data_IF_829144275404
#
_entry.id   IF_829144275404
#
_cell.length_a   1.000
_cell.length_b   1.000
_cell.length_c   1.000
_cell.angle_alpha   90.00
_cell.angle_beta   90.00
_cell.angle_gamma   90.00
#
_symmetry.space_group_name_H-M   'P 1'
#
loop_
_entity.id
_entity.type
_entity.pdbx_description
1 polymer ?
#
# COMPACT_ATOMS: atom_id res chain seq x y z
N UNK A 1 1.07 -6.09 -1.37
CA UNK A 1 0.25 -5.05 -1.25
C UNK A 1 -1.35 -5.17 -1.36
N UNK A 2 -2.04 -4.22 -0.13
CA UNK A 2 -3.31 -5.02 -0.05
C UNK A 2 -4.14 -3.50 -0.09
N UNK A 3 -4.97 -3.82 -1.43
CA UNK A 3 -6.17 -2.72 -1.84
C UNK A 3 -7.43 -3.37 -1.29
N UNK A 4 -8.09 -2.14 -0.39
CA UNK A 4 -9.36 -2.85 -0.07
C UNK A 4 -10.85 -1.42 -0.47
N UNK A 5 -11.46 -1.82 -1.06
CA UNK A 5 -12.83 -1.44 -1.52
C UNK A 5 -14.16 -1.52 -0.38
N UNK A 6 -14.31 -0.28 0.49
CA UNK A 6 -15.14 -0.60 0.90
C UNK A 6 -16.84 -0.16 0.97
N UNK A 7 -17.59 -0.52 0.13
CA UNK A 7 -18.91 -0.57 -0.17
C UNK A 7 -19.90 -0.36 1.07
N UNK A 8 -20.68 0.50 1.01
CA UNK A 8 -21.71 0.90 2.04
C UNK A 8 -22.56 2.10 1.66
N UNK A 9 -23.88 1.39 2.64
CA UNK A 9 -24.73 2.84 2.22
C UNK A 9 -24.76 4.25 2.64
N UNK A 10 -25.37 5.11 1.70
CA UNK A 10 -25.63 6.98 2.53
C UNK A 10 -25.74 7.28 3.54
N UNK A 11 -25.78 5.95 4.59
CA UNK A 11 -25.87 6.33 6.03
C UNK A 11 -24.72 5.89 6.55
N UNK A 12 -23.61 5.57 6.21
CA UNK A 12 -22.25 4.97 6.70
C UNK A 12 -21.81 3.69 7.69
N UNK A 13 -23.34 3.40 7.95
CA UNK A 13 -23.68 2.19 8.49
C UNK A 13 -22.85 1.20 7.66
N UNK A 14 -21.94 0.68 8.53
CA UNK A 14 -21.45 -1.23 7.61
C UNK A 14 -19.88 -1.23 7.18
N UNK A 15 -19.71 -0.14 6.97
CA UNK A 15 -17.79 0.20 7.08
C UNK A 15 -16.87 0.62 8.00
N UNK A 16 -15.72 -0.14 7.78
CA UNK A 16 -15.15 0.70 9.25
C UNK A 16 -13.67 0.71 8.33
N UNK A 17 -14.01 2.44 7.75
CA UNK A 17 -12.87 3.00 7.42
C UNK A 17 -11.80 3.00 7.72
N UNK A 18 -11.67 2.65 8.98
CA UNK A 18 -10.68 2.63 10.11
C UNK A 18 -9.91 1.88 9.69
N UNK A 19 -10.49 0.36 10.05
CA UNK A 19 -9.97 -0.55 10.27
C UNK A 19 -9.39 -1.28 8.51
N UNK A 20 -9.93 -0.75 7.57
CA UNK A 20 -10.10 -0.80 5.91
C UNK A 20 -8.69 -0.06 5.63
N UNK A 21 -8.82 1.43 6.14
CA UNK A 21 -7.18 2.27 6.28
C UNK A 21 -6.03 1.48 6.60
N UNK A 22 -6.34 1.19 7.80
CA UNK A 22 -5.10 0.63 8.68
C UNK A 22 -4.38 -0.67 7.76
N UNK A 23 -5.51 -1.66 7.84
CA UNK A 23 -5.17 -3.26 7.12
C UNK A 23 -4.54 -2.66 5.33
N UNK A 24 -4.54 -1.40 5.05
CA UNK A 24 -4.22 -1.49 3.28
C UNK A 24 -2.79 -1.04 3.83
N UNK A 25 -2.68 0.32 4.17
CA UNK A 25 -1.48 1.12 4.55
C UNK A 25 -0.43 0.31 5.53
N UNK A 26 -0.55 -0.29 6.23
CA UNK A 26 0.35 -1.32 6.47
C UNK A 26 1.06 -2.14 5.34
N UNK A 27 0.18 -2.54 4.49
CA UNK A 27 0.95 -3.07 3.02
C UNK A 27 1.74 -2.38 2.42
N UNK A 28 1.67 -1.08 2.55
CA UNK A 28 1.83 0.19 1.63
C UNK A 28 0.70 0.35 0.30
N UNK A 29 -0.60 -0.48 0.63
CA UNK A 29 -1.60 -0.30 -0.55
C UNK A 29 -2.57 0.80 0.29
N UNK A 30 -3.88 0.92 -0.64
CA UNK A 30 -4.59 1.90 -0.19
C UNK A 30 -6.22 1.41 -0.01
N UNK A 31 -7.39 1.71 0.63
CA UNK A 31 -8.49 1.54 0.79
C UNK A 31 -9.37 2.64 -0.32
N UNK A 32 -10.92 2.21 -0.81
CA UNK A 32 -11.18 3.42 -1.28
C UNK A 32 -12.52 3.47 -0.90
N UNK A 33 -13.33 4.09 -1.04
CA UNK A 33 -14.73 4.30 -0.49
C UNK A 33 -15.53 4.92 -1.28
N UNK A 34 -15.85 4.34 -2.55
CA UNK A 34 -16.70 4.93 -3.29
C UNK A 34 -18.47 5.11 -3.10
N UNK A 35 -18.25 6.37 -3.47
CA UNK A 35 -19.88 7.22 -3.29
C UNK A 35 -21.33 6.61 -4.37
N UNK A 36 -20.53 6.79 -5.27
CA UNK A 36 -21.10 6.12 -6.84
C UNK A 36 -20.74 5.06 -7.45
N UNK A 37 -21.58 4.73 -8.54
CA UNK A 37 -20.90 3.53 -9.00
C UNK A 37 -19.66 4.38 -10.49
N UNK A 38 -19.40 5.38 -10.64
CA UNK A 38 -18.38 6.06 -11.00
C UNK A 38 -17.36 6.21 -10.17
N UNK A 39 -17.44 6.61 -9.31
CA UNK A 39 -16.18 5.88 -8.10
C UNK A 39 -15.86 4.73 -7.94
N UNK A 40 -16.68 3.76 -7.80
CA UNK A 40 -15.74 2.29 -8.09
C UNK A 40 -15.85 2.38 -9.19
N UNK A 41 -15.90 2.40 -10.49
CA UNK A 41 -15.25 2.02 -11.85
C UNK A 41 -13.51 3.12 -11.67
N UNK A 42 -13.84 4.18 -11.16
CA UNK A 42 -12.34 5.33 -11.27
C UNK A 42 -11.52 4.44 -10.27
N UNK A 43 -12.16 3.44 -9.27
CA UNK A 43 -10.89 2.94 -7.92
C UNK A 43 -10.34 1.35 -8.40
N UNK A 44 -11.46 1.27 -9.64
CA UNK A 44 -10.83 -0.53 -10.37
C UNK A 44 -10.12 -0.09 -10.96
N UNK A 45 -10.07 1.07 -11.74
CA UNK A 45 -8.98 1.43 -12.67
C UNK A 45 -7.87 1.96 -12.41
N UNK A 46 -7.64 2.17 -11.15
CA UNK A 46 -6.56 2.81 -10.40
C UNK A 46 -5.39 1.95 -10.17
N UNK A 47 -6.26 0.90 -9.34
CA UNK A 47 -5.71 -0.41 -9.34
C UNK A 47 -5.61 -1.35 -9.84
N UNK A 48 -6.34 -1.46 -11.34
CA UNK A 48 -5.24 -2.04 -12.50
C UNK A 48 -4.71 -1.45 -13.12
N UNK A 49 -4.33 0.00 -12.97
CA UNK A 49 -2.66 0.86 -13.55
C UNK A 49 -1.89 0.27 -12.87
N UNK A 50 -2.10 0.56 -10.83
CA UNK A 50 -1.22 -0.02 -10.10
C UNK A 50 -0.41 -0.92 -10.56
N UNK A 51 -1.95 -2.22 -10.67
CA UNK A 51 -1.09 -3.42 -10.91
C UNK A 51 -0.29 -4.05 -11.85
N UNK A 52 -0.15 -3.19 -13.44
CA UNK A 52 0.52 -3.28 -14.06
C UNK A 52 1.55 -2.64 -14.29
N UNK A 53 2.02 -2.00 -13.23
CA UNK A 53 3.36 -1.15 -13.26
C UNK A 53 3.88 -1.71 -11.85
N UNK A 54 3.65 -3.30 -11.26
CA UNK A 54 4.42 -3.60 -10.27
C UNK A 54 6.08 -4.15 -10.43
N UNK A 55 6.89 -3.42 -9.69
CA UNK A 55 8.49 -4.05 -9.60
C UNK A 55 8.58 -4.85 -8.69
N UNK A 56 9.45 -6.25 -8.69
CA UNK A 56 9.40 -7.04 -7.44
C UNK A 56 11.06 -6.41 -7.44
N UNK A 57 11.34 -5.88 -6.07
CA UNK A 57 12.85 -5.24 -5.61
C UNK A 57 12.95 -6.29 -3.95
N UNK A 58 14.23 -7.17 -4.21
CA UNK A 58 14.33 -7.50 -3.36
C UNK A 58 15.48 -7.17 -2.71
N UNK A 59 15.83 -7.22 -1.17
CA UNK A 59 16.84 -6.94 -0.46
C UNK A 59 17.20 -7.92 0.71
N UNK A 60 18.10 -8.37 0.83
CA UNK A 60 18.32 -8.57 3.21
C UNK A 60 19.05 -7.80 3.27
N UNK A 61 18.48 -7.82 4.38
CA UNK A 61 18.78 -6.98 5.87
C UNK A 61 20.58 -7.39 6.13
N UNK A 62 20.93 -6.72 6.51
CA UNK A 62 22.87 -6.85 7.02
C UNK A 62 22.47 -6.88 8.72
N UNK A 63 21.25 -7.07 9.11
CA UNK A 63 21.43 -7.00 10.64
C UNK A 63 20.90 -8.66 10.27
N UNK A 64 21.34 -9.36 11.09
CA UNK A 64 21.26 -10.56 11.09
C UNK A 64 20.55 -11.00 12.36
N UNK A 65 20.12 -10.27 13.21
CA UNK A 65 18.92 -10.61 14.35
C UNK A 65 18.03 -10.99 14.23
N UNK A 66 17.46 -12.15 14.98
CA UNK A 66 16.22 -12.53 15.34
C UNK A 66 14.86 -12.11 16.45
N UNK A 67 15.15 -11.14 16.51
CA UNK A 67 14.70 -10.70 17.60
C UNK A 67 12.79 -10.59 17.61
N UNK A 68 12.47 -10.36 16.38
CA UNK A 68 10.83 -10.24 16.29
C UNK A 68 10.92 -8.99 16.28
N UNK A 69 11.74 -7.88 15.84
CA UNK A 69 11.73 -6.42 16.51
C UNK A 69 11.33 -5.90 14.59
N UNK A 70 10.31 -4.48 14.97
CA UNK A 70 9.90 -4.05 13.66
C UNK A 70 11.35 -3.71 12.65
N UNK A 71 11.69 -3.86 11.49
CA UNK A 71 12.69 -3.30 10.94
C UNK A 71 11.87 -2.59 9.35
N UNK A 72 11.77 -1.10 9.70
CA UNK A 72 11.25 0.19 8.60
C UNK A 72 12.02 0.11 7.52
N UNK A 73 11.72 0.29 6.42
CA UNK A 73 12.08 0.23 5.25
C UNK A 73 11.78 1.16 4.58
N UNK A 74 12.90 1.87 3.39
CA UNK A 74 12.47 2.89 2.70
C UNK A 74 12.92 2.55 1.23
N UNK A 75 12.73 3.34 0.07
CA UNK A 75 12.64 3.37 -0.76
C UNK A 75 12.61 4.82 -1.76
N UNK A 76 13.67 4.71 -1.93
CA UNK A 76 13.72 6.49 -3.34
C UNK A 76 14.21 5.61 -4.26
N UNK A 77 13.99 7.18 -5.36
CA UNK A 77 14.32 7.03 -7.03
C UNK A 77 15.70 7.83 -7.03
N UNK A 78 16.33 7.29 -7.43
CA UNK A 78 18.01 7.82 -7.34
C UNK A 78 18.08 8.42 -8.49
N UNK A 79 17.54 8.37 -9.71
CA UNK A 79 17.44 8.66 -10.85
C UNK A 79 16.65 10.43 -10.65
N UNK A 80 18.16 11.67 -10.94
CA UNK A 80 17.23 13.28 -10.97
C UNK A 80 16.45 13.64 -12.23
N UNK A 81 16.05 12.55 -13.24
CA UNK A 81 14.74 13.09 -13.64
C UNK A 81 13.67 12.93 -13.43
N UNK A 82 13.74 11.36 -12.82
CA UNK A 82 12.79 11.10 -12.57
C UNK A 82 12.07 11.32 -11.41
N UNK A 83 12.81 11.63 -10.37
CA UNK A 83 12.58 12.24 -8.83
C UNK A 83 11.80 13.96 -9.32
N UNK A 84 11.87 14.38 -10.92
CA UNK A 84 11.46 15.48 -10.91
C UNK A 84 9.94 15.31 -11.43
N UNK A 85 9.56 14.08 -11.97
CA UNK A 85 8.29 13.67 -12.40
C UNK A 85 7.05 13.26 -11.12
N UNK A 86 7.73 13.76 -9.64
CA UNK A 86 7.40 13.38 -8.29
C UNK A 86 6.26 11.96 -8.81
N UNK A 87 7.16 10.75 -8.88
CA UNK A 87 5.96 9.95 -9.00
C UNK A 87 5.95 9.37 -7.99
N UNK A 88 4.75 8.40 -7.86
CA UNK A 88 4.40 8.31 -5.91
C UNK A 88 4.55 6.65 -5.67
N UNK A 89 5.81 6.03 -5.43
CA UNK A 89 5.98 4.94 -5.08
C UNK A 89 5.40 4.03 -3.84
N UNK A 90 4.91 2.97 -4.18
CA UNK A 90 4.29 2.00 -3.13
C UNK A 90 5.16 1.29 -2.60
N UNK A 91 5.56 0.29 -1.50
CA UNK A 91 5.96 -0.52 -1.06
C UNK A 91 5.28 -0.29 0.48
N UNK A 92 5.88 -2.27 0.88
CA UNK A 92 5.59 -2.21 2.17
C UNK A 92 6.75 -1.64 3.20
N UNK A 93 6.00 -0.91 4.30
CA UNK A 93 6.60 0.38 4.85
C UNK A 93 7.99 -0.63 6.09
N UNK A 94 8.09 -1.53 5.98
CA UNK A 94 8.67 -2.63 6.95
C UNK A 94 8.54 -4.45 7.12
N UNK A 95 8.95 -4.89 7.85
CA UNK A 95 8.74 -5.94 8.29
C UNK A 95 9.55 -6.73 9.75
N UNK A 96 8.78 -7.65 10.12
CA UNK A 96 8.96 -8.43 11.38
C UNK A 96 10.35 -8.99 11.83
N UNK A 97 10.99 -9.09 11.98
CA UNK A 97 12.72 -10.26 11.46
C UNK A 97 11.44 -11.25 12.29
N UNK A 98 12.13 -12.53 12.27
CA UNK A 98 11.47 -14.03 12.50
C UNK A 98 11.84 -14.17 13.63
N UNK A 99 11.16 -14.16 14.58
CA UNK A 99 11.41 -15.19 15.49
C UNK A 99 12.21 -16.74 16.06
N UNK A 100 12.98 -16.45 16.19
CA UNK A 100 13.65 -17.97 16.31
C UNK A 100 13.56 -18.70 17.90
#
# INVERSE_FOLDING_TARGET
>A
IIYAIGIGDSRQEGVDKGGLNNVAKSTGGRAFFPKKEDDLKAAFAEIERELRSQYLVAYSSTNKKHDGTFRRMTIEITNPDLQKEKLMLRYRPGYYAKKL
#
